data_IF_229208173426
#
_entry.id   IF_229208173426
#
_cell.length_a   1.000
_cell.length_b   1.000
_cell.length_c   1.000
_cell.angle_alpha   90.00
_cell.angle_beta   90.00
_cell.angle_gamma   90.00
#
_symmetry.space_group_name_H-M   'P 1'
#
loop_
_entity.id
_entity.type
_entity.pdbx_description
1 polymer ?
#
# COMPACT_ATOMS: atom_id res chain seq x y z
N UNK A 1 -7.67 -9.19 3.97
CA UNK A 1 -6.79 -8.73 4.29
C UNK A 1 -5.81 -9.07 5.16
N UNK A 2 -4.17 -9.47 5.08
CA UNK A 2 -3.75 -10.38 5.69
C UNK A 2 -2.56 -9.36 6.24
N UNK A 3 -2.47 -8.92 7.29
CA UNK A 3 -1.25 -7.64 7.68
C UNK A 3 -0.33 -8.60 8.15
N UNK A 4 1.00 -8.21 7.59
CA UNK A 4 2.24 -8.84 7.63
C UNK A 4 3.20 -7.73 8.94
N UNK A 5 3.52 -8.53 9.94
CA UNK A 5 4.46 -7.44 10.89
C UNK A 5 5.80 -7.89 11.15
N UNK A 6 6.45 -7.48 11.06
CA UNK A 6 8.02 -7.80 11.71
C UNK A 6 8.68 -7.19 12.64
N UNK A 7 9.68 -7.97 13.31
CA UNK A 7 10.73 -7.10 14.43
C UNK A 7 11.38 -6.43 14.26
N UNK A 8 11.24 -5.59 14.69
CA UNK A 8 11.90 -4.18 14.78
C UNK A 8 13.08 -4.37 16.05
N UNK A 9 14.55 -4.17 15.60
CA UNK A 9 16.00 -4.10 16.72
C UNK A 9 16.48 -3.00 16.82
N UNK A 10 17.22 -2.83 17.88
CA UNK A 10 18.71 -1.88 18.18
C UNK A 10 19.81 -2.55 18.38
N UNK A 11 20.51 -1.74 17.06
CA UNK A 11 22.07 -1.93 16.65
C UNK A 11 22.81 -0.90 17.08
N UNK A 12 23.69 -0.72 18.25
CA UNK A 12 24.31 0.12 18.64
C UNK A 12 23.53 1.61 18.91
N UNK A 13 23.74 2.50 18.30
CA UNK A 13 22.70 3.62 17.85
C UNK A 13 22.00 3.54 16.60
N UNK A 14 21.75 2.35 15.96
CA UNK A 14 21.22 2.24 14.84
C UNK A 14 19.77 1.46 14.80
N UNK A 15 18.81 1.26 14.54
CA UNK A 15 17.64 0.71 14.61
C UNK A 15 17.54 -0.62 13.24
N UNK A 16 17.05 -1.40 13.34
CA UNK A 16 17.05 -2.27 12.16
C UNK A 16 15.81 -3.41 12.09
N UNK A 17 15.63 -3.85 11.00
CA UNK A 17 14.19 -4.56 10.77
C UNK A 17 15.05 -5.79 10.06
N UNK A 18 14.27 -7.13 10.70
CA UNK A 18 14.52 -8.20 10.15
C UNK A 18 13.40 -8.74 9.18
N UNK A 19 14.03 -8.83 7.64
CA UNK A 19 13.09 -8.98 6.55
C UNK A 19 13.33 -10.93 6.79
N UNK A 20 11.48 -11.00 6.41
CA UNK A 20 11.43 -12.64 5.96
C UNK A 20 11.92 -12.62 4.04
N UNK A 21 12.18 -14.26 4.02
CA UNK A 21 12.72 -14.27 3.30
C UNK A 21 12.09 -14.03 1.84
N UNK A 22 10.78 -14.02 1.53
CA UNK A 22 10.09 -13.30 0.50
C UNK A 22 10.19 -11.87 0.07
N UNK A 23 10.64 -10.98 1.19
CA UNK A 23 10.94 -9.57 1.13
C UNK A 23 12.44 -9.30 1.23
N UNK A 24 13.25 -10.20 0.91
CA UNK A 24 15.07 -10.29 1.01
C UNK A 24 15.34 -9.21 -0.38
N UNK A 25 15.81 -8.24 -0.46
CA UNK A 25 16.33 -7.65 -1.80
C UNK A 25 17.35 -8.89 -2.24
N UNK A 26 17.53 -8.44 -3.81
CA UNK A 26 18.26 -8.72 -4.14
C UNK A 26 20.03 -8.57 -3.71
N UNK A 27 20.11 -7.49 -3.66
CA UNK A 27 22.00 -6.60 -3.32
C UNK A 27 21.87 -5.66 -2.15
N UNK A 28 22.59 -5.81 -1.45
CA UNK A 28 23.17 -4.95 -0.69
C UNK A 28 22.91 -3.99 0.00
N UNK A 29 22.13 -3.19 -0.92
CA UNK A 29 22.17 -1.85 -0.66
C UNK A 29 20.12 -0.94 -1.18
N UNK A 30 19.57 -0.89 -0.73
CA UNK A 30 18.38 -0.49 -0.80
C UNK A 30 18.02 1.48 -0.55
N UNK A 31 17.22 1.76 -1.22
CA UNK A 31 17.02 3.31 -0.99
C UNK A 31 15.55 3.33 -0.84
N UNK A 32 15.70 4.07 0.44
CA UNK A 32 14.62 4.37 1.44
C UNK A 32 13.73 5.69 0.90
N UNK A 33 12.60 5.81 0.64
CA UNK A 33 12.09 7.22 0.30
C UNK A 33 10.29 7.19 1.52
N UNK A 34 11.06 8.08 2.13
CA UNK A 34 9.42 8.20 2.67
C UNK A 34 8.11 8.25 2.04
N UNK A 35 7.21 7.53 1.89
CA UNK A 35 5.84 7.55 1.10
C UNK A 35 5.27 9.18 1.26
N UNK A 36 5.29 10.04 0.25
CA UNK A 36 4.82 11.12 0.31
C UNK A 36 3.28 11.30 0.65
N UNK A 37 2.88 11.05 1.95
CA UNK A 37 1.70 10.95 2.23
C UNK A 37 0.81 12.76 1.93
N UNK A 38 0.18 12.44 1.64
CA UNK A 38 -0.11 14.25 1.54
C UNK A 38 -0.80 14.51 3.16
N UNK A 39 -0.76 16.00 3.39
CA UNK A 39 -0.43 15.75 4.63
C UNK A 39 -2.17 16.60 5.04
N UNK A 40 -2.71 16.63 3.96
CA UNK A 40 -4.18 16.96 4.16
C UNK A 40 -5.52 16.30 2.81
N UNK A 41 -6.50 16.50 3.11
CA UNK A 41 -7.03 15.91 1.94
C UNK A 41 -7.00 16.84 0.85
N UNK A 42 -6.81 17.85 0.43
CA UNK A 42 -6.24 19.06 -0.72
C UNK A 42 -5.34 18.12 -1.52
N UNK A 43 -4.50 17.92 -0.27
CA UNK A 43 -3.06 17.51 -0.64
C UNK A 43 -2.89 16.14 -1.81
N UNK A 44 -4.22 15.30 -1.59
CA UNK A 44 -4.55 14.04 -1.75
C UNK A 44 -4.95 14.46 -3.22
N UNK A 45 -5.72 15.54 -3.23
CA UNK A 45 -6.83 15.84 -4.74
C UNK A 45 -5.72 16.16 -5.47
N UNK A 46 -5.14 16.91 -5.15
CA UNK A 46 -4.08 18.00 -5.69
C UNK A 46 -2.87 16.54 -6.60
N UNK A 47 -2.59 15.74 -5.93
CA UNK A 47 -1.81 14.46 -6.61
C UNK A 47 -2.76 14.04 -7.55
N UNK A 48 -4.00 13.20 -7.10
CA UNK A 48 -4.84 12.52 -7.72
C UNK A 48 -4.77 13.45 -9.22
N UNK A 49 -5.01 15.02 -9.16
CA UNK A 49 -5.08 15.62 -10.70
C UNK A 49 -3.90 15.71 -11.58
N UNK A 50 -2.68 15.56 -10.82
CA UNK A 50 -1.30 15.32 -11.61
C UNK A 50 -1.21 14.19 -12.25
N UNK A 51 -1.80 12.63 -12.32
CA UNK A 51 -2.31 11.48 -12.19
C UNK A 51 -2.80 11.22 -13.53
N UNK A 52 -2.58 10.89 -14.93
CA UNK A 52 -3.21 10.67 -15.93
C UNK A 52 -4.20 8.90 -15.99
N UNK A 53 -5.26 9.26 -15.09
CA UNK A 53 -6.25 7.66 -15.09
C UNK A 53 -6.46 7.53 -16.51
N UNK A 54 -6.27 6.34 -16.80
CA UNK A 54 -6.70 5.74 -18.55
C UNK A 54 -7.96 6.22 -18.44
N UNK A 55 -8.84 6.44 -19.60
CA UNK A 55 -9.86 6.56 -19.81
C UNK A 55 -11.10 4.99 -19.38
N UNK A 56 -10.39 4.11 -19.67
CA UNK A 56 -11.00 2.71 -19.29
C UNK A 56 -10.85 2.49 -18.26
N UNK A 57 -10.06 2.91 -17.44
CA UNK A 57 -9.68 2.60 -16.00
C UNK A 57 -11.45 2.47 -14.93
N UNK A 58 -12.02 1.26 -14.59
CA UNK A 58 -12.91 1.08 -13.84
C UNK A 58 -14.17 1.22 -14.54
N UNK A 59 -14.26 0.79 -15.85
CA UNK A 59 -15.46 1.15 -16.80
C UNK A 59 -16.77 0.11 -16.16
N UNK A 60 -18.27 0.79 -17.02
CA UNK A 60 -19.62 0.63 -16.64
C UNK A 60 -19.51 -0.84 -16.38
N UNK A 61 -18.47 -1.79 -16.99
CA UNK A 61 -18.59 -3.58 -16.56
C UNK A 61 -17.85 -4.01 -15.61
N UNK A 62 -16.51 -3.33 -15.34
CA UNK A 62 -15.77 -3.36 -14.10
C UNK A 62 -16.51 -3.11 -12.98
N UNK A 63 -17.53 -1.56 -12.73
CA UNK A 63 -18.48 -1.60 -12.01
C UNK A 63 -19.75 -2.25 -11.82
N UNK A 64 -20.11 -2.82 -12.64
CA UNK A 64 -21.40 -3.95 -12.09
C UNK A 64 -20.92 -5.06 -11.59
N UNK A 65 -21.38 -4.22 -10.35
CA UNK A 65 -21.25 -5.09 -9.42
C UNK A 65 -22.37 -5.74 -8.99
N UNK A 66 -22.77 -7.02 -9.05
CA UNK A 66 -24.37 -7.42 -8.65
C UNK A 66 -24.34 -7.57 -7.13
N UNK A 67 -25.36 -7.13 -6.44
CA UNK A 67 -25.33 -7.56 -5.53
C UNK A 67 -24.96 -8.79 -5.13
N UNK A 68 -24.79 -8.99 -3.71
CA UNK A 68 -23.99 -10.01 -3.13
C UNK A 68 -25.24 -10.47 -1.62
N UNK A 69 -25.25 -11.97 -2.11
CA UNK A 69 -25.87 -12.39 -0.70
C UNK A 69 -25.12 -12.51 -0.01
N UNK A 70 -24.21 -12.39 0.45
CA UNK A 70 -23.82 -12.72 1.45
C UNK A 70 -23.94 -12.04 3.25
N UNK A 71 -24.14 -12.70 4.29
CA UNK A 71 -24.23 -11.99 5.76
C UNK A 71 -23.23 -11.41 5.76
N UNK A 72 -23.11 -9.87 6.34
CA UNK A 72 -22.02 -9.19 6.74
C UNK A 72 -21.41 -9.79 8.46
N UNK A 73 -21.89 -10.87 8.75
CA UNK A 73 -21.72 -11.29 9.94
C UNK A 73 -21.36 -12.62 9.74
N UNK A 74 -21.27 -13.47 8.83
CA UNK A 74 -20.90 -14.95 8.42
C UNK A 74 -19.30 -15.00 8.53
N UNK A 75 -18.49 -15.55 9.33
CA UNK A 75 -16.78 -15.22 9.49
C UNK A 75 -16.38 -16.30 8.75
#
# INVERSE_FOLDING_TARGET
MRIRSTKRFKTGHSQDVSLPMEFRFQGKEAFVRPSRKPGSWDGLLELHDKEVVPSGFMGPLDRNQTPQDRDPFDG
#
